data_IF_892911364696
#
_entry.id   IF_892911364696
#
_cell.length_a   1.000
_cell.length_b   1.000
_cell.length_c   1.000
_cell.angle_alpha   90.00
_cell.angle_beta   90.00
_cell.angle_gamma   90.00
#
_symmetry.space_group_name_H-M   'P 1'
#
loop_
_entity.id
_entity.type
_entity.pdbx_description
1 polymer ?
#
# COMPACT_ATOMS: atom_id res chain seq x y z
N UNK A 1 23.79 20.64 -31.26
CA UNK A 1 23.79 20.31 -30.68
C UNK A 1 23.84 20.81 -29.47
N UNK A 2 22.52 21.15 -28.77
CA UNK A 2 22.59 21.75 -27.69
C UNK A 2 21.98 20.69 -26.46
N UNK A 3 22.06 20.07 -25.86
CA UNK A 3 21.39 18.91 -24.75
C UNK A 3 21.41 20.18 -23.05
N UNK A 4 21.62 21.39 -23.58
CA UNK A 4 21.33 22.28 -21.77
C UNK A 4 20.20 22.50 -21.44
N UNK A 5 19.02 22.41 -22.47
CA UNK A 5 17.59 22.13 -22.09
C UNK A 5 17.21 21.10 -20.56
N UNK A 6 17.75 19.97 -21.16
CA UNK A 6 17.83 18.80 -19.82
C UNK A 6 18.56 19.16 -18.67
N UNK A 7 19.40 19.73 -18.34
CA UNK A 7 19.76 20.43 -17.25
C UNK A 7 18.92 21.06 -16.19
N UNK A 8 18.72 22.11 -17.13
CA UNK A 8 17.18 23.24 -16.73
C UNK A 8 16.21 22.64 -16.07
N UNK A 9 15.83 21.44 -16.78
CA UNK A 9 14.72 21.02 -16.35
C UNK A 9 14.98 20.13 -14.97
N UNK A 10 15.92 20.21 -14.58
CA UNK A 10 16.42 19.24 -13.41
C UNK A 10 16.57 20.30 -12.39
N UNK A 11 17.20 21.61 -12.67
CA UNK A 11 17.45 22.35 -11.41
C UNK A 11 15.79 22.59 -11.12
N UNK A 12 14.95 22.86 -12.37
CA UNK A 12 13.46 23.45 -12.26
C UNK A 12 12.68 22.22 -10.96
N UNK A 13 13.22 20.93 -10.89
CA UNK A 13 12.62 19.93 -9.83
C UNK A 13 13.17 20.47 -8.85
N UNK A 14 14.83 21.12 -8.72
CA UNK A 14 15.17 20.87 -7.46
C UNK A 14 14.69 22.39 -6.56
N UNK A 15 13.99 23.02 -7.66
CA UNK A 15 13.86 24.78 -6.95
C UNK A 15 12.28 24.27 -6.51
N UNK A 16 11.45 23.17 -7.02
CA UNK A 16 10.14 22.54 -6.70
C UNK A 16 9.95 22.04 -5.37
N UNK A 17 11.24 21.35 -4.85
CA UNK A 17 11.41 20.92 -3.63
C UNK A 17 11.51 21.96 -2.60
N UNK A 18 12.19 22.52 -2.76
CA UNK A 18 12.73 24.02 -1.85
C UNK A 18 11.10 24.61 -1.81
N UNK A 19 10.18 24.81 -2.46
CA UNK A 19 9.09 24.99 -2.44
C UNK A 19 8.03 24.44 -1.50
N UNK A 20 8.27 23.07 -1.16
CA UNK A 20 7.88 22.58 -0.34
C UNK A 20 8.05 22.90 1.47
N UNK A 21 8.81 24.06 1.74
CA UNK A 21 9.25 24.54 2.68
C UNK A 21 8.55 25.57 3.03
N UNK A 22 7.38 26.33 2.48
CA UNK A 22 6.15 27.23 2.60
C UNK A 22 5.15 26.49 3.98
N UNK A 23 5.04 27.09 4.65
CA UNK A 23 4.24 26.92 5.43
C UNK A 23 3.24 25.97 5.17
N UNK A 24 2.83 25.45 5.50
CA UNK A 24 1.39 24.53 4.72
C UNK A 24 0.28 25.58 5.10
N UNK A 25 -0.75 25.51 4.25
CA UNK A 25 -1.94 26.77 4.53
C UNK A 25 -2.51 26.37 5.36
N UNK A 26 -3.58 26.79 6.33
CA UNK A 26 -4.44 26.29 7.14
C UNK A 26 -5.55 25.52 6.23
N UNK A 27 -5.71 24.12 6.44
CA UNK A 27 -6.42 23.34 5.38
C UNK A 27 -7.51 23.09 6.12
N UNK A 28 -8.59 23.40 5.34
CA UNK A 28 -10.09 22.63 5.83
C UNK A 28 -10.35 21.38 5.96
N UNK A 29 -9.73 20.79 5.55
CA UNK A 29 -9.42 19.04 5.17
C UNK A 29 -9.43 18.08 6.16
N UNK A 30 -10.56 17.78 6.90
CA UNK A 30 -10.75 16.90 8.05
C UNK A 30 -9.63 16.09 8.74
N UNK A 31 -9.31 15.62 7.02
CA UNK A 31 -8.37 14.20 7.22
C UNK A 31 -6.82 14.67 7.39
N UNK A 32 -6.52 15.88 6.95
CA UNK A 32 -5.50 16.47 7.39
C UNK A 32 -5.17 16.79 8.88
N UNK A 33 -6.60 16.99 9.21
CA UNK A 33 -6.66 18.11 10.45
C UNK A 33 -6.65 16.85 11.61
N UNK A 34 -7.32 15.93 11.29
CA UNK A 34 -7.42 14.82 11.67
C UNK A 34 -5.90 13.80 12.22
N UNK A 35 -5.06 13.93 11.21
CA UNK A 35 -3.83 13.38 10.86
C UNK A 35 -2.89 13.98 11.43
N UNK A 36 -2.89 14.95 11.62
CA UNK A 36 -2.00 16.02 12.20
C UNK A 36 -2.60 15.57 13.84
N UNK A 37 -3.50 15.92 14.44
CA UNK A 37 -3.79 16.08 15.77
C UNK A 37 -3.70 14.57 16.54
N UNK A 38 -3.94 13.41 15.87
CA UNK A 38 -3.88 12.12 16.20
C UNK A 38 -2.63 11.38 16.09
N UNK A 39 -2.13 11.71 14.90
CA UNK A 39 -0.77 10.46 14.39
C UNK A 39 0.55 11.59 14.60
N UNK A 40 0.25 12.76 14.27
CA UNK A 40 1.60 13.72 14.42
C UNK A 40 2.61 13.77 15.13
N UNK A 41 3.80 13.36 15.28
CA UNK A 41 4.40 13.43 16.67
C UNK A 41 4.73 12.28 17.57
N UNK A 42 3.63 10.83 16.83
CA UNK A 42 3.48 9.60 17.77
C UNK A 42 3.80 8.35 16.70
N UNK A 43 4.76 8.62 17.34
CA UNK A 43 5.92 7.32 16.20
C UNK A 43 4.99 6.03 16.38
N UNK A 44 4.28 5.77 17.49
CA UNK A 44 3.67 4.47 17.72
C UNK A 44 2.42 3.80 17.13
N UNK A 45 1.95 5.48 16.91
CA UNK A 45 0.63 5.51 15.97
C UNK A 45 0.53 5.43 14.57
N UNK A 46 1.46 6.15 14.04
CA UNK A 46 2.24 6.25 13.03
C UNK A 46 2.65 4.50 12.35
N UNK A 47 2.89 3.91 13.46
CA UNK A 47 3.18 2.47 12.71
C UNK A 47 2.34 1.96 12.83
N UNK A 48 1.01 1.50 14.06
CA UNK A 48 -0.14 1.17 13.37
C UNK A 48 -0.52 1.44 12.19
N UNK A 49 -0.58 3.14 11.63
CA UNK A 49 -1.15 3.18 10.65
C UNK A 49 -1.01 2.80 9.36
N UNK A 50 0.90 2.42 9.33
CA UNK A 50 1.87 1.58 8.36
C UNK A 50 1.05 0.49 7.68
N UNK A 51 0.67 -0.11 9.30
CA UNK A 51 0.65 -1.81 9.13
C UNK A 51 -0.69 -2.30 8.89
N UNK A 52 -1.53 -1.09 9.31
CA UNK A 52 -3.10 -1.36 8.69
C UNK A 52 -3.19 -0.94 7.12
N UNK A 53 -2.06 -0.19 6.50
CA UNK A 53 -2.17 0.17 5.10
C UNK A 53 -1.69 -0.88 4.12
N UNK A 54 -0.95 -1.49 4.66
CA UNK A 54 -0.44 -2.84 4.49
C UNK A 54 -1.06 -4.30 4.25
N UNK A 55 -1.73 -4.35 5.43
CA UNK A 55 -2.87 -4.76 5.52
C UNK A 55 -4.25 -4.95 4.43
N UNK A 56 -4.52 -3.36 4.47
CA UNK A 56 -5.31 -3.12 3.20
C UNK A 56 -4.88 -3.52 2.13
N UNK A 57 -3.67 -3.20 1.64
CA UNK A 57 -3.14 -3.32 0.29
C UNK A 57 -3.10 -4.94 -0.19
N UNK A 58 -2.55 -5.90 0.35
CA UNK A 58 -2.79 -6.93 0.62
C UNK A 58 -3.88 -7.63 0.08
N UNK A 59 -5.02 -7.24 1.17
CA UNK A 59 -6.50 -7.48 1.27
C UNK A 59 -6.77 -7.52 -0.21
N UNK A 60 -7.03 -5.90 -0.59
CA UNK A 60 -7.21 -4.99 -2.18
C UNK A 60 -6.58 -6.31 -3.27
N UNK A 61 -5.06 -6.50 -2.92
CA UNK A 61 -4.37 -7.40 -3.78
C UNK A 61 -5.22 -8.46 -4.48
N UNK A 62 -5.45 -9.41 -2.69
CA UNK A 62 -6.07 -10.65 -3.28
C UNK A 62 -7.50 -10.66 -3.84
N UNK A 63 -8.51 -9.62 -3.53
CA UNK A 63 -9.63 -9.50 -4.19
C UNK A 63 -9.50 -9.11 -5.75
N UNK A 64 -8.52 -8.02 -6.38
CA UNK A 64 -8.91 -7.82 -7.87
C UNK A 64 -7.94 -8.89 -8.61
N UNK A 65 -6.81 -9.70 -8.02
CA UNK A 65 -6.72 -11.00 -8.45
C UNK A 65 -7.38 -12.09 -8.87
N UNK A 66 -8.16 -11.78 -7.47
CA UNK A 66 -9.59 -13.22 -7.60
C UNK A 66 -10.69 -12.55 -8.88
N UNK A 67 -10.87 -11.02 -8.55
CA UNK A 67 -11.90 -10.63 -9.78
C UNK A 67 -11.47 -10.98 -10.89
N UNK A 68 -9.93 -10.32 -11.07
CA UNK A 68 -9.51 -10.54 -12.48
C UNK A 68 -9.52 -11.65 -13.13
N UNK A 69 -9.78 -12.93 -12.13
CA UNK A 69 -9.85 -14.50 -12.51
C UNK A 69 -11.28 -14.75 -12.90
N UNK A 70 -12.06 -13.92 -12.62
CA UNK A 70 -13.63 -14.25 -12.60
C UNK A 70 -13.79 -15.05 -11.66
N UNK A 71 -13.42 -15.47 -10.62
CA UNK A 71 -12.90 -16.62 -9.70
C UNK A 71 -14.24 -15.98 -8.22
N UNK A 72 -15.45 -16.90 -7.89
CA UNK A 72 -15.83 -16.56 -6.85
C UNK A 72 -14.88 -16.79 -5.59
N UNK A 73 -15.05 -16.01 -4.18
CA UNK A 73 -14.57 -16.31 -3.20
C UNK A 73 -14.41 -18.23 -2.54
N UNK A 74 -15.73 -18.41 -3.35
CA UNK A 74 -16.05 -20.20 -2.96
C UNK A 74 -15.31 -21.14 -3.67
N UNK A 75 -14.86 -20.72 -5.04
CA UNK A 75 -14.29 -21.54 -6.43
C UNK A 75 -12.62 -21.21 -5.84
N UNK A 76 -12.04 -19.82 -5.56
CA UNK A 76 -10.65 -20.24 -5.45
C UNK A 76 -10.73 -20.40 -3.87
N UNK A 77 -11.07 -20.55 -2.98
CA UNK A 77 -10.81 -21.61 -2.03
C UNK A 77 -10.91 -23.02 -2.24
N UNK A 78 -11.77 -23.77 -3.14
CA UNK A 78 -11.73 -24.97 -2.90
C UNK A 78 -10.25 -25.17 -4.32
N UNK A 79 -10.01 -24.21 -5.08
CA UNK A 79 -8.45 -24.05 -6.02
C UNK A 79 -7.60 -24.53 -4.42
N UNK A 80 -7.53 -24.07 -3.72
CA UNK A 80 -6.15 -23.69 -2.60
C UNK A 80 -6.28 -24.37 -1.45
N UNK A 81 -7.57 -25.80 -1.68
CA UNK A 81 -7.61 -26.42 -0.38
C UNK A 81 -8.37 -25.54 0.81
N UNK A 82 -9.14 -24.80 1.44
CA UNK A 82 -9.69 -23.90 1.96
C UNK A 82 -10.83 -23.70 2.06
N UNK A 83 -11.73 -22.99 2.77
CA UNK A 83 -13.10 -22.46 2.78
C UNK A 83 -13.29 -21.30 2.32
N UNK A 84 -14.50 -20.52 1.69
CA UNK A 84 -15.00 -19.33 1.60
C UNK A 84 -14.73 -18.37 2.78
N UNK A 85 -14.77 -18.72 4.08
CA UNK A 85 -14.53 -17.99 5.39
C UNK A 85 -13.17 -17.44 5.04
N UNK A 86 -12.16 -18.53 4.80
CA UNK A 86 -10.80 -17.71 5.16
C UNK A 86 -10.70 -17.05 4.05
N UNK A 87 -11.46 -17.21 2.60
CA UNK A 87 -11.20 -16.12 1.82
C UNK A 87 -11.82 -14.82 1.77
N UNK A 88 -12.86 -14.70 1.82
CA UNK A 88 -13.48 -13.56 2.97
C UNK A 88 -12.35 -12.45 3.76
N UNK A 89 -11.80 -13.64 5.20
CA UNK A 89 -10.90 -12.48 5.66
C UNK A 89 -9.98 -12.01 5.21
N UNK A 90 -9.17 -13.00 4.18
CA UNK A 90 -8.06 -12.56 3.60
C UNK A 90 -8.43 -11.33 2.69
N UNK A 91 -9.70 -11.19 2.68
CA UNK A 91 -9.71 -10.05 1.35
C UNK A 91 -10.53 -8.94 2.55
N UNK A 92 -10.61 -8.51 3.66
CA UNK A 92 -10.91 -7.77 4.55
C UNK A 92 -9.53 -7.13 5.17
N UNK A 93 -9.92 -5.81 4.93
CA UNK A 93 -8.67 -4.44 5.36
C UNK A 93 -8.03 -5.03 6.41
N UNK A 94 -8.97 -5.38 7.34
CA UNK A 94 -8.82 -5.52 9.28
C UNK A 94 -7.87 -6.54 9.26
N UNK A 95 -8.12 -7.32 8.71
CA UNK A 95 -7.34 -9.01 8.79
C UNK A 95 -5.94 -8.92 8.73
N UNK A 96 -5.32 -9.11 9.78
CA UNK A 96 -3.51 -8.93 10.10
C UNK A 96 -3.08 -10.49 9.88
N UNK A 97 -3.71 -11.39 9.39
CA UNK A 97 -3.02 -12.67 9.46
C UNK A 97 -2.73 -13.63 8.03
N UNK A 98 -2.33 -12.48 7.28
CA UNK A 98 -2.07 -12.62 5.98
C UNK A 98 -0.31 -13.60 5.95
N UNK A 99 -0.70 -14.95 5.79
CA UNK A 99 0.72 -15.95 5.99
C UNK A 99 1.55 -16.03 4.34
N UNK A 100 2.45 -15.71 4.60
CA UNK A 100 3.10 -15.90 3.06
C UNK A 100 3.10 -17.34 2.52
N UNK A 101 3.00 -18.18 3.15
CA UNK A 101 2.11 -19.71 2.87
C UNK A 101 1.00 -19.27 1.83
N UNK A 102 0.28 -19.14 2.56
CA UNK A 102 -1.04 -18.66 1.78
C UNK A 102 -1.36 -17.75 0.82
N UNK A 103 -0.66 -16.33 1.11
CA UNK A 103 -0.44 -15.80 -0.26
C UNK A 103 0.14 -16.88 -1.39
N UNK A 104 1.25 -17.31 -1.23
CA UNK A 104 1.92 -18.23 -2.50
C UNK A 104 0.95 -19.31 -2.97
N UNK A 105 0.28 -19.52 -1.67
CA UNK A 105 -1.32 -20.62 -3.13
C UNK A 105 -1.58 -20.08 -3.63
N UNK A 106 -2.63 -19.07 -3.19
CA UNK A 106 -3.45 -18.20 -3.91
C UNK A 106 -2.75 -17.77 -5.08
N UNK A 107 -1.43 -17.55 -5.40
CA UNK A 107 -0.45 -16.89 -6.35
C UNK A 107 -0.59 -18.03 -7.24
N UNK A 108 -0.16 -19.08 -6.92
CA UNK A 108 -0.33 -20.23 -7.36
C UNK A 108 -1.42 -20.47 -8.15
N UNK A 109 -2.78 -20.54 -7.50
CA UNK A 109 -4.15 -21.41 -7.86
C UNK A 109 -4.53 -19.68 -8.70
N UNK A 110 -3.92 -18.71 -9.17
CA UNK A 110 -4.17 -17.31 -10.01
C UNK A 110 -2.84 -17.30 -10.47
N UNK A 111 -2.17 -18.20 -11.45
CA UNK A 111 -0.99 -17.88 -11.97
C UNK A 111 -0.10 -16.82 -11.97
N UNK A 112 -0.45 -16.25 -10.59
CA UNK A 112 0.61 -15.33 -10.09
C UNK A 112 2.09 -15.47 -9.37
N UNK A 113 2.78 -14.90 -9.17
CA UNK A 113 3.94 -15.05 -8.46
C UNK A 113 3.83 -14.29 -7.31
N UNK A 114 4.07 -14.29 -6.08
CA UNK A 114 4.59 -13.72 -4.88
C UNK A 114 6.18 -13.41 -4.87
N UNK A 115 6.32 -12.17 -4.93
CA UNK A 115 7.58 -11.19 -4.85
C UNK A 115 7.68 -10.50 -3.50
N UNK A 116 8.72 -10.67 -2.95
CA UNK A 116 8.71 -9.30 -1.57
C UNK A 116 9.78 -8.61 -1.85
N UNK A 117 9.87 -7.49 -1.45
CA UNK A 117 10.68 -6.44 -1.48
C UNK A 117 10.83 -5.80 -0.52
N UNK A 118 11.80 -5.57 0.03
CA UNK A 118 12.60 -4.83 1.22
C UNK A 118 13.16 -3.10 0.65
N UNK A 119 11.61 -2.76 1.58
CA UNK A 119 12.26 -0.78 0.22
C UNK A 119 12.92 -0.24 1.72
N UNK A 120 13.91 0.39 1.40
CA UNK A 120 14.72 1.21 2.50
C UNK A 120 13.47 2.18 2.86
N UNK A 121 12.84 2.88 4.08
CA UNK A 121 12.00 3.48 4.78
C UNK A 121 13.45 4.85 4.67
N UNK A 122 12.93 6.05 3.67
CA UNK A 122 13.55 6.76 4.16
C UNK A 122 13.08 7.79 5.64
N UNK A 123 13.94 7.60 6.68
CA UNK A 123 13.51 8.22 7.92
C UNK A 123 13.96 9.41 7.87
N UNK A 124 13.38 10.63 7.09
CA UNK A 124 12.78 12.05 7.84
C UNK A 124 13.30 12.53 9.09
N UNK A 125 14.35 12.62 9.27
CA UNK A 125 15.03 13.06 11.19
C UNK A 125 14.38 14.20 11.02
#
# INVERSE_FOLDING_TARGET
MRLRPLGRELCSFATLRINWNRVPKPTSDGVEVLHRRFYAGKPSRLKSLEEGRANEEIARKIYELRKAAGLTQGHLAKLIGTTASVICRLEDADYEGHSLAMLRRIGAALNQRVEIRFVPVRRTA
#
